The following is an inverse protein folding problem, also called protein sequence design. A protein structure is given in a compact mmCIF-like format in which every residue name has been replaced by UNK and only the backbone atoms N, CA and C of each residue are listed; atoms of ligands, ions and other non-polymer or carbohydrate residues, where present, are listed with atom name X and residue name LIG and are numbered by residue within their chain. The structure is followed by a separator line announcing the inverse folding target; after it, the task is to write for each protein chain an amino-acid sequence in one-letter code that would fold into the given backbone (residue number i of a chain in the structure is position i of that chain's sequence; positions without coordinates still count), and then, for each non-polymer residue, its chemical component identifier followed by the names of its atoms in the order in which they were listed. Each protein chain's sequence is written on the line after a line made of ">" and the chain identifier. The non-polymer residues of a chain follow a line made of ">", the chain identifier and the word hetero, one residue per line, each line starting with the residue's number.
data_IF_447301047117
#
_entry.id   IF_447301047117
#
_cell.length_a   1.000
_cell.length_b   1.000
_cell.length_c   1.000
_cell.angle_alpha   90.00
_cell.angle_beta   90.00
_cell.angle_gamma   90.00
#
_symmetry.space_group_name_H-M   'P 1'
#
loop_
_entity.id
_entity.type
_entity.pdbx_description
1 polymer ?
#
# COMPACT_ATOMS: atom_id res chain seq x y z
N UNK A 1 -26.23 -7.48 -8.52
CA UNK A 1 -26.09 -7.66 -7.25
C UNK A 1 -25.14 -9.09 -6.39
N UNK A 2 -24.72 -9.98 -7.62
CA UNK A 2 -23.85 -11.04 -6.76
C UNK A 2 -22.37 -10.10 -6.93
N UNK A 3 -21.94 -9.28 -7.09
CA UNK A 3 -20.54 -8.79 -6.75
C UNK A 3 -20.07 -8.20 -5.45
N UNK A 4 -21.70 -7.86 -5.07
CA UNK A 4 -21.99 -7.44 -3.24
C UNK A 4 -22.17 -8.57 -2.80
N UNK A 5 -22.75 -9.76 -3.25
CA UNK A 5 -22.77 -10.82 -2.23
C UNK A 5 -21.60 -11.52 -2.47
N UNK A 6 -20.45 -11.58 -3.01
CA UNK A 6 -19.27 -12.12 -3.02
C UNK A 6 -18.45 -11.31 -2.04
N UNK A 7 -18.34 -9.93 -2.33
CA UNK A 7 -17.72 -9.20 -0.85
C UNK A 7 -18.14 -9.39 0.12
N UNK A 8 -19.07 -9.66 0.17
CA UNK A 8 -19.94 -10.27 1.95
C UNK A 8 -19.80 -11.08 2.36
N UNK A 9 -19.71 -12.36 1.18
CA UNK A 9 -19.35 -13.90 1.77
C UNK A 9 -17.96 -13.77 2.29
N UNK A 10 -17.65 -12.92 1.56
CA UNK A 10 -15.68 -12.76 1.73
C UNK A 10 -15.35 -12.07 3.16
N UNK A 11 -16.15 -10.74 3.31
CA UNK A 11 -16.20 -10.52 4.72
C UNK A 11 -16.55 -11.29 5.52
N UNK A 12 -17.29 -11.92 5.51
CA UNK A 12 -18.56 -13.10 6.35
C UNK A 12 -16.78 -14.23 6.80
N UNK A 13 -16.58 -14.52 5.79
CA UNK A 13 -15.53 -15.47 5.87
C UNK A 13 -14.11 -15.51 6.72
N UNK A 14 -13.81 -13.93 6.39
CA UNK A 14 -12.90 -13.48 7.56
C UNK A 14 -13.16 -13.27 8.61
N UNK A 15 -14.14 -13.13 8.87
CA UNK A 15 -14.99 -12.88 10.42
C UNK A 15 -15.04 -14.24 10.74
N UNK A 16 -15.25 -15.39 10.82
CA UNK A 16 -15.96 -16.87 10.74
C UNK A 16 -14.21 -17.37 11.47
N UNK A 17 -13.61 -16.72 10.71
CA UNK A 17 -12.05 -17.51 11.38
C UNK A 17 -11.47 -16.66 12.61
N UNK A 18 -11.91 -15.66 13.28
CA UNK A 18 -11.64 -15.18 14.16
C UNK A 18 -12.16 -15.75 15.65
N UNK A 19 -12.50 -16.51 15.65
CA UNK A 19 -12.67 -17.89 16.91
C UNK A 19 -11.66 -18.25 17.00
N UNK A 20 -10.34 -17.83 17.25
CA UNK A 20 -9.10 -17.70 18.08
C UNK A 20 -9.18 -18.58 19.43
N UNK A 21 -9.18 -19.54 19.69
CA UNK A 21 -8.51 -20.00 21.04
C UNK A 21 -7.43 -19.63 21.21
N UNK A 22 -6.99 -18.75 22.21
CA UNK A 22 -6.17 -18.02 22.43
C UNK A 22 -5.10 -19.13 23.18
N UNK A 23 -4.72 -20.28 22.31
CA UNK A 23 -3.49 -21.04 23.10
C UNK A 23 -2.61 -19.98 23.42
N UNK A 24 -1.85 -20.09 25.05
CA UNK A 24 -1.04 -19.62 25.51
C UNK A 24 0.32 -20.42 24.50
N UNK A 25 0.80 -19.74 23.64
CA UNK A 25 1.73 -20.14 23.46
C UNK A 25 3.16 -19.51 23.93
N UNK A 26 3.78 -21.06 24.39
CA UNK A 26 4.70 -20.79 25.47
C UNK A 26 5.62 -19.51 24.46
N UNK A 27 6.20 -18.49 25.50
CA UNK A 27 6.37 -17.51 25.01
C UNK A 27 8.21 -17.98 24.58
N UNK A 28 8.37 -17.69 23.42
CA UNK A 28 9.46 -17.73 23.00
C UNK A 28 9.93 -16.71 23.13
N UNK A 29 11.28 -16.99 23.54
CA UNK A 29 12.08 -15.52 23.81
C UNK A 29 12.87 -14.81 22.68
N UNK A 30 12.22 -15.80 21.14
CA UNK A 30 12.92 -14.90 20.28
C UNK A 30 11.60 -13.65 19.64
N UNK A 31 10.58 -14.20 20.18
CA UNK A 31 8.93 -13.50 19.31
C UNK A 31 9.29 -12.11 20.00
N UNK A 32 9.27 -11.11 18.77
CA UNK A 32 9.22 -9.91 18.32
C UNK A 32 7.78 -9.25 18.56
N UNK A 33 7.30 -8.47 19.04
CA UNK A 33 6.07 -7.95 19.05
C UNK A 33 5.63 -6.78 18.25
N UNK A 34 6.75 -5.64 18.70
CA UNK A 34 6.54 -4.61 17.38
C UNK A 34 7.67 -4.93 16.20
N UNK A 35 7.43 -4.24 15.25
CA UNK A 35 8.25 -3.95 14.18
C UNK A 35 7.96 -2.18 13.61
N UNK A 36 9.12 -1.64 13.03
CA UNK A 36 9.16 -1.00 12.06
C UNK A 36 9.69 -1.03 10.93
N UNK A 37 8.89 -0.69 9.53
CA UNK A 37 9.84 -1.14 8.39
C UNK A 37 9.29 0.02 7.27
N UNK A 38 9.49 -0.21 5.86
CA UNK A 38 9.46 0.78 5.20
C UNK A 38 9.49 -0.32 3.65
N UNK A 39 9.11 0.73 2.49
CA UNK A 39 8.84 0.04 1.33
C UNK A 39 10.57 0.10 0.64
N UNK A 40 11.27 -0.48 -0.46
CA UNK A 40 11.84 -0.60 -0.82
C UNK A 40 11.70 0.34 -2.69
N UNK A 41 10.62 0.80 -2.85
CA UNK A 41 10.13 2.11 -3.57
C UNK A 41 10.70 3.14 -2.91
N UNK A 42 11.65 3.55 -1.72
CA UNK A 42 12.32 4.85 -1.35
C UNK A 42 13.59 5.10 -2.17
N UNK A 43 14.02 3.94 -2.81
CA UNK A 43 14.78 3.71 -3.66
C UNK A 43 15.17 4.74 -5.23
N UNK A 44 13.41 4.91 -5.18
CA UNK A 44 12.96 5.51 -6.72
C UNK A 44 13.62 6.81 -6.30
N UNK A 45 13.57 7.22 -4.99
CA UNK A 45 14.19 8.96 -4.85
C UNK A 45 15.44 8.93 -5.31
N UNK A 46 15.85 8.32 -5.60
CA UNK A 46 17.88 8.06 -6.35
C UNK A 46 17.34 8.49 -7.99
N UNK A 47 16.36 8.35 -8.23
CA UNK A 47 16.14 8.74 -9.65
C UNK A 47 15.98 10.73 -9.91
N UNK A 48 17.16 11.36 -10.54
CA UNK A 48 17.43 12.54 -10.04
C UNK A 48 15.87 13.70 -10.87
N UNK A 49 15.25 12.79 -11.96
CA UNK A 49 14.67 13.48 -12.63
C UNK A 49 13.15 13.29 -12.50
N UNK A 50 13.15 12.19 -11.86
CA UNK A 50 11.45 11.74 -11.68
C UNK A 50 11.70 10.58 -10.53
N UNK A 51 12.11 11.75 -9.16
CA UNK A 51 12.07 11.37 -8.29
C UNK A 51 10.56 11.31 -7.55
N UNK A 52 9.71 10.27 -6.92
CA UNK A 52 8.69 10.02 -6.80
C UNK A 52 8.31 11.05 -5.13
N UNK A 53 9.57 11.40 -4.43
CA UNK A 53 9.72 12.13 -3.30
C UNK A 53 8.94 10.99 -2.43
N UNK A 54 9.00 9.55 -1.95
CA UNK A 54 8.57 8.54 -1.88
C UNK A 54 8.57 8.16 -0.21
N UNK A 55 8.79 8.29 0.66
CA UNK A 55 8.22 8.27 2.11
C UNK A 55 7.37 7.50 2.39
N UNK A 56 7.93 6.15 3.18
CA UNK A 56 7.00 5.27 3.73
C UNK A 56 7.64 4.83 5.05
N UNK A 57 6.96 5.03 5.82
CA UNK A 57 7.09 4.49 8.01
C UNK A 57 5.75 3.46 8.26
N UNK A 58 6.02 2.09 8.73
CA UNK A 58 5.40 1.48 9.13
C UNK A 58 5.58 0.61 10.44
N UNK A 59 4.53 1.21 11.28
CA UNK A 59 4.86 0.55 12.76
C UNK A 59 3.62 -0.26 12.99
N UNK A 60 4.30 -1.52 13.39
CA UNK A 60 3.05 -2.56 13.99
C UNK A 60 3.44 -3.42 14.87
N UNK A 61 2.31 -3.89 14.90
CA UNK A 61 2.39 -4.83 16.30
C UNK A 61 1.79 -5.73 16.19
N UNK A 62 1.97 -7.08 16.65
CA UNK A 62 1.61 -8.76 16.55
C UNK A 62 1.00 -8.76 17.67
N UNK A 63 -0.19 -8.88 17.58
CA UNK A 63 -1.74 -8.96 18.37
C UNK A 63 -1.40 -10.87 19.07
N UNK A 64 -1.12 -11.84 17.93
CA UNK A 64 -0.63 -13.11 17.79
C UNK A 64 0.45 -13.78 17.09
N UNK A 65 0.89 -14.51 17.02
CA UNK A 65 2.03 -14.84 16.20
C UNK A 65 1.66 -15.45 14.82
N UNK A 66 0.51 -15.04 14.28
CA UNK A 66 -0.31 -15.10 12.79
C UNK A 66 -0.89 -13.79 12.44
N UNK A 67 -1.34 -12.91 13.20
CA UNK A 67 -2.04 -11.80 13.02
C UNK A 67 -1.47 -10.78 13.63
N UNK A 68 -0.63 -9.65 12.41
CA UNK A 68 -0.16 -8.00 12.92
C UNK A 68 -1.10 -7.71 12.01
N UNK A 69 -1.59 -5.94 12.92
CA UNK A 69 -2.09 -4.87 12.75
C UNK A 69 -0.50 -3.92 12.81
N UNK A 70 -1.12 -2.99 11.67
CA UNK A 70 0.09 -2.21 11.37
C UNK A 70 -1.09 -0.39 11.22
N UNK A 71 0.09 0.84 11.30
CA UNK A 71 -0.12 1.91 11.27
C UNK A 71 0.95 2.39 9.78
N UNK A 72 0.85 2.80 8.88
CA UNK A 72 1.57 3.35 8.30
C UNK A 72 1.21 4.54 7.40
N UNK A 73 2.50 5.81 7.36
CA UNK A 73 2.61 6.75 6.56
C UNK A 73 3.30 6.69 5.52
N UNK A 74 2.69 6.94 4.85
CA UNK A 74 2.99 7.35 3.21
C UNK A 74 3.00 8.93 2.42
N UNK A 75 4.27 9.42 2.00
CA UNK A 75 4.27 10.76 1.27
C UNK A 75 4.92 10.06 -0.19
N UNK A 76 4.17 10.94 -1.16
CA UNK A 76 4.45 10.18 -2.69
C UNK A 76 4.34 11.36 -3.52
N UNK A 77 4.88 11.70 -4.81
CA UNK A 77 3.85 12.66 -6.07
C UNK A 77 4.09 11.29 -7.04
N UNK A 78 2.88 11.22 -7.65
CA UNK A 78 2.85 10.68 -8.88
C UNK A 78 2.03 11.49 -10.06
N UNK A 79 2.26 11.44 -11.40
CA UNK A 79 1.88 12.15 -12.31
C UNK A 79 3.00 13.02 -13.51
N UNK A 80 2.90 13.53 -14.07
CA UNK A 80 3.87 14.52 -14.60
C UNK A 80 5.19 14.79 -13.61
N UNK A 81 6.10 15.17 -13.65
CA UNK A 81 6.67 14.13 -14.66
C UNK A 81 7.29 12.71 -14.29
N UNK A 82 7.04 12.34 -12.90
CA UNK A 82 6.96 10.93 -12.59
C UNK A 82 6.26 9.65 -13.72
N UNK A 83 5.34 10.34 -14.34
CA UNK A 83 4.32 9.25 -14.84
C UNK A 83 3.25 8.13 -14.31
N UNK A 84 2.73 7.50 -14.24
CA UNK A 84 1.78 6.38 -14.07
C UNK A 84 2.62 5.01 -14.29
N UNK A 85 2.83 4.68 -12.78
CA UNK A 85 3.75 3.57 -12.96
C UNK A 85 2.65 2.49 -13.53
N UNK A 86 3.76 1.68 -14.75
CA UNK A 86 3.04 0.82 -15.87
C UNK A 86 2.09 1.47 -16.91
N UNK A 87 2.01 2.74 -16.82
CA UNK A 87 1.44 3.93 -18.01
C UNK A 87 1.49 4.37 -18.78
N UNK A 88 0.59 5.30 -19.20
CA UNK A 88 1.07 5.91 -20.47
C UNK A 88 2.37 6.94 -20.55
N UNK A 89 2.67 7.41 -19.38
CA UNK A 89 3.70 8.01 -18.79
C UNK A 89 5.16 7.37 -19.24
N UNK A 90 5.68 6.06 -19.67
CA UNK A 90 6.57 5.79 -19.70
C UNK A 90 6.56 5.40 -21.27
N UNK A 91 5.19 4.80 -21.64
CA UNK A 91 4.98 4.37 -22.93
C UNK A 91 4.39 5.59 -24.28
N UNK A 92 3.71 6.41 -23.77
CA UNK A 92 3.27 7.59 -24.54
C UNK A 92 2.44 8.71 -23.94
N UNK A 93 3.91 9.62 -23.42
CA UNK A 93 4.45 10.58 -22.71
C UNK A 93 2.82 11.35 -23.41
N UNK A 94 2.76 11.95 -24.25
CA UNK A 94 1.21 12.82 -24.39
C UNK A 94 0.01 12.58 -23.58
N UNK A 95 -0.23 10.88 -23.26
CA UNK A 95 -1.27 10.80 -22.43
C UNK A 95 -1.03 11.06 -20.85
N UNK A 96 -0.09 11.65 -20.69
CA UNK A 96 0.35 11.97 -19.55
C UNK A 96 -0.92 12.81 -18.31
N UNK A 97 -0.71 12.83 -16.99
CA UNK A 97 -1.28 14.27 -16.26
C UNK A 97 -0.56 15.45 -16.96
N UNK A 98 -1.51 16.30 -17.13
CA UNK A 98 -1.33 17.74 -17.04
C UNK A 98 -0.59 17.90 -15.89
N UNK A 99 0.16 17.84 -15.20
CA UNK A 99 0.16 18.18 -14.03
C UNK A 99 0.83 16.34 -13.13
N UNK A 100 1.09 16.58 -11.46
CA UNK A 100 1.53 15.80 -10.63
C UNK A 100 0.09 15.73 -9.47
N UNK A 101 -0.14 15.28 -8.83
CA UNK A 101 -0.16 15.05 -7.73
C UNK A 101 0.20 14.17 -6.45
N UNK A 102 0.57 15.22 -4.99
CA UNK A 102 1.33 15.08 -3.95
C UNK A 102 0.25 14.23 -3.24
N UNK A 103 0.77 13.04 -2.60
CA UNK A 103 -0.21 12.63 -1.64
C UNK A 103 0.11 12.21 -0.34
N UNK A 104 -0.80 12.47 0.57
CA UNK A 104 -0.62 12.72 2.00
C UNK A 104 -1.18 11.32 2.59
N UNK A 105 -0.89 10.13 3.29
CA UNK A 105 -1.42 8.27 2.93
C UNK A 105 -1.14 7.92 4.46
N UNK A 106 -2.14 8.37 5.39
CA UNK A 106 -2.15 7.49 6.89
C UNK A 106 -3.28 6.29 6.40
N UNK A 107 -2.50 5.58 6.70
CA UNK A 107 -2.68 3.99 6.51
C UNK A 107 -3.15 2.88 7.70
N UNK A 108 -3.73 2.04 7.69
CA UNK A 108 -4.11 1.01 8.51
C UNK A 108 -4.12 -0.26 7.85
N UNK A 109 -3.28 -1.41 8.72
CA UNK A 109 -2.52 -2.56 7.79
C UNK A 109 -3.45 -3.39 8.94
N UNK A 110 -4.01 -4.82 8.21
CA UNK A 110 -3.91 -5.86 8.38
C UNK A 110 -3.36 -7.24 7.80
N UNK A 111 -2.08 -8.15 8.41
CA UNK A 111 -1.61 -8.76 7.77
C UNK A 111 -1.77 -9.95 8.45
N UNK A 112 -2.31 -11.22 7.64
CA UNK A 112 -2.17 -12.51 8.54
C UNK A 112 -1.43 -13.54 8.32
N UNK A 113 -0.03 -14.01 8.68
CA UNK A 113 0.76 -15.30 8.18
C UNK A 113 -0.13 -16.76 8.32
N UNK A 114 -0.12 -17.80 7.22
CA UNK A 114 -0.68 -18.82 7.04
C UNK A 114 0.15 -19.59 7.59
N UNK A 115 1.74 -19.87 6.14
CA UNK A 115 2.50 -21.08 6.92
C UNK A 115 3.66 -20.28 6.24
N UNK A 116 4.91 -20.84 7.34
CA UNK A 116 6.28 -20.82 7.48
C UNK A 116 6.55 -19.12 6.72
N UNK A 117 5.74 -18.01 6.91
CA UNK A 117 6.01 -16.82 6.38
C UNK A 117 5.49 -16.70 4.92
N UNK A 118 5.10 -17.27 4.64
CA UNK A 118 3.64 -16.99 3.84
C UNK A 118 2.69 -15.88 4.33
N UNK A 119 2.27 -15.04 3.74
CA UNK A 119 1.47 -14.12 4.17
C UNK A 119 0.42 -13.24 3.10
N UNK A 120 -0.65 -12.75 3.81
CA UNK A 120 -1.96 -12.13 3.02
C UNK A 120 -1.75 -10.62 3.68
N UNK A 121 -2.01 -9.77 3.08
CA UNK A 121 -2.57 -8.38 4.10
C UNK A 121 -3.19 -7.67 2.93
N UNK A 122 -4.00 -7.32 4.01
CA UNK A 122 -5.11 -6.11 3.40
C UNK A 122 -4.59 -4.31 4.40
N UNK A 123 -4.67 -3.37 2.97
CA UNK A 123 -4.32 -1.96 3.60
C UNK A 123 -4.99 -1.05 2.96
N UNK A 124 -5.81 -0.44 3.98
CA UNK A 124 -6.71 0.83 4.06
C UNK A 124 -5.68 2.41 4.07
N UNK A 125 -5.65 2.30 2.86
CA UNK A 125 -5.18 3.70 2.09
C UNK A 125 -5.59 4.81 1.74
N UNK A 126 -5.41 6.09 3.44
CA UNK A 126 -6.62 7.33 2.78
C UNK A 126 -5.41 8.59 1.97
N UNK A 127 -5.80 8.42 1.13
CA UNK A 127 -4.91 9.28 0.37
C UNK A 127 -5.49 10.50 -0.11
N UNK A 128 -4.67 11.65 1.26
CA UNK A 128 -5.37 13.20 0.58
C UNK A 128 -4.33 13.61 -0.60
N UNK A 129 -4.79 14.10 -1.34
CA UNK A 129 -3.99 14.41 -2.70
C UNK A 129 -4.22 15.93 -2.93
N UNK A 130 -2.96 16.58 -2.79
CA UNK A 130 -2.92 18.14 -3.44
C UNK A 130 -3.20 17.81 -5.07
N UNK A 131 -3.41 18.90 -6.00
CA UNK A 131 -3.28 18.19 -7.77
C UNK A 131 -2.66 19.50 -7.36
N UNK A 132 -1.68 19.78 -8.46
CA UNK A 132 -0.53 20.91 -9.07
C UNK A 132 -0.63 20.74 -10.40
N UNK A 133 -0.56 21.67 -11.35
CA UNK A 133 -0.17 21.82 -12.92
C UNK A 133 1.12 21.46 -13.32
N UNK A 134 1.93 22.35 -13.85
CA UNK A 134 3.03 21.66 -14.75
C UNK A 134 3.82 23.04 -13.71
N UNK A 135 3.02 24.24 -13.85
CA UNK A 135 3.87 25.19 -13.25
C UNK A 135 4.31 25.04 -11.44
N UNK A 136 3.92 24.23 -11.14
CA UNK A 136 3.27 23.64 -9.78
C UNK A 136 2.58 24.82 -8.61
N UNK A 137 1.68 24.92 -9.33
CA UNK A 137 0.44 26.08 -9.24
C UNK A 137 -1.14 25.28 -8.58
N UNK A 138 -0.72 25.28 -7.66
CA UNK A 138 -2.45 24.51 -6.69
C UNK A 138 -3.73 24.65 -7.62
N UNK A 139 -4.20 23.54 -8.16
CA UNK A 139 -5.40 23.23 -9.12
C UNK A 139 -6.96 22.80 -8.32
N UNK A 140 -6.74 21.91 -7.67
CA UNK A 140 -7.56 20.98 -6.04
C UNK A 140 -6.78 20.42 -5.33
N UNK A 141 -7.93 19.98 -4.46
CA UNK A 141 -7.44 19.36 -3.53
C UNK A 141 -8.73 18.02 -4.10
N UNK A 142 -8.00 16.54 -4.02
CA UNK A 142 -8.75 15.12 -3.35
C UNK A 142 -8.74 14.45 -2.58
N UNK A 143 -9.30 13.55 -2.36
CA UNK A 143 -9.41 12.33 -1.63
C UNK A 143 -9.26 11.07 -2.43
N UNK A 144 -8.41 9.99 -2.03
CA UNK A 144 -9.04 8.57 -2.86
C UNK A 144 -8.43 7.39 -1.46
N UNK A 145 -9.66 6.80 -1.45
CA UNK A 145 -9.49 5.10 -0.29
C UNK A 145 -8.55 4.07 -1.43
N UNK A 146 -7.62 3.84 -1.32
CA UNK A 146 -7.19 2.47 -1.68
C UNK A 146 -7.13 1.77 -0.79
N UNK A 147 -7.37 0.31 -1.27
CA UNK A 147 -7.34 -0.93 -0.87
C UNK A 147 -6.28 -1.83 -1.33
N UNK A 148 -5.05 -1.79 -0.47
CA UNK A 148 -4.42 -2.72 -1.38
C UNK A 148 -4.06 -3.86 -0.74
N UNK A 149 -4.40 -4.94 -1.03
CA UNK A 149 -4.33 -6.72 -0.84
C UNK A 149 -2.83 -6.75 -1.31
N UNK A 150 -1.98 -7.60 -0.88
CA UNK A 150 -1.01 -8.28 -0.92
C UNK A 150 -0.77 -10.08 -1.17
N UNK A 151 -0.29 -10.36 -1.09
CA UNK A 151 0.44 -11.77 -1.39
C UNK A 151 2.06 -12.22 -1.38
N UNK A 152 2.58 -12.44 -0.16
CA UNK A 152 4.13 -12.02 0.43
C UNK A 152 4.87 -13.63 0.74
N UNK A 153 5.60 -12.92 1.11
CA UNK A 153 6.59 -13.98 2.04
C UNK A 153 7.43 -13.22 2.83
N UNK A 154 7.50 -13.45 3.64
CA UNK A 154 8.21 -13.04 5.03
C UNK A 154 9.73 -13.66 5.41
N UNK A 155 11.04 -13.21 5.00
CA UNK A 155 12.08 -13.63 5.14
C UNK A 155 12.42 -13.07 6.16
N UNK A 156 13.47 -13.84 6.92
CA UNK A 156 14.31 -13.28 8.26
C UNK A 156 14.84 -13.58 8.75
N UNK A 157 15.68 -12.63 9.26
CA UNK A 157 17.40 -12.51 9.35
C UNK A 157 18.00 -12.58 10.83
N UNK A 158 19.48 -12.78 11.17
CA UNK A 158 19.76 -12.18 12.55
C UNK A 158 18.92 -12.23 14.01
N UNK A 159 18.51 -13.49 13.97
CA UNK A 159 17.70 -14.09 15.07
C UNK A 159 16.46 -13.64 14.93
N UNK A 160 15.66 -13.26 14.24
CA UNK A 160 14.28 -12.70 13.33
C UNK A 160 14.27 -11.51 13.81
N UNK A 161 15.40 -10.68 13.86
CA UNK A 161 15.09 -9.03 14.03
C UNK A 161 15.09 -8.46 12.72
N UNK A 162 15.94 -8.32 11.63
CA UNK A 162 15.52 -8.25 10.05
C UNK A 162 14.35 -9.09 9.82
N UNK A 163 13.39 -8.36 8.93
CA UNK A 163 12.59 -8.79 7.73
C UNK A 163 12.62 -8.24 6.31
N UNK A 164 12.22 -8.82 5.79
CA UNK A 164 12.19 -8.78 3.83
C UNK A 164 10.94 -9.64 3.52
N UNK A 165 10.53 -9.03 2.87
CA UNK A 165 9.12 -9.12 2.79
C UNK A 165 8.74 -8.90 1.01
N UNK A 166 8.79 -10.05 0.18
CA UNK A 166 8.87 -9.46 -1.65
C UNK A 166 7.48 -9.79 -1.47
N UNK A 167 6.31 -9.42 -2.25
CA UNK A 167 4.94 -9.70 -2.29
C UNK A 167 4.44 -9.24 -4.08
N UNK A 168 3.41 -9.68 -4.37
CA UNK A 168 2.84 -9.23 -5.43
C UNK A 168 1.79 -8.76 -4.64
N UNK A 169 0.96 -6.96 -5.02
CA UNK A 169 -0.18 -6.41 -4.88
C UNK A 169 -1.07 -6.39 -5.81
N UNK A 170 -2.43 -5.68 -5.40
CA UNK A 170 -3.15 -5.76 -5.89
C UNK A 170 -4.04 -4.36 -5.46
N UNK A 171 -4.08 -3.35 -5.83
CA UNK A 171 -4.18 -1.68 -5.24
C UNK A 171 -5.65 -1.26 -5.82
N UNK A 172 -6.56 -1.21 -5.12
CA UNK A 172 -8.02 -0.46 -5.72
C UNK A 172 -8.41 0.50 -5.06
N UNK A 173 -8.63 1.16 -5.63
CA UNK A 173 -9.68 2.51 -5.57
C UNK A 173 -11.11 2.73 -5.47
N UNK A 174 -12.14 2.11 -4.57
CA UNK A 174 -13.53 2.15 -4.27
C UNK A 174 -13.95 3.51 -4.33
N UNK A 175 -13.29 4.42 -4.24
CA UNK A 175 -13.64 5.61 -3.38
C UNK A 175 -12.83 6.92 -3.95
N UNK A 176 -13.28 7.88 -4.74
CA UNK A 176 -12.03 8.79 -5.36
C UNK A 176 -12.92 10.08 -5.79
N UNK A 177 -12.67 11.43 -5.09
CA UNK A 177 -13.09 12.56 -5.07
C UNK A 177 -12.48 13.74 -5.52
N UNK A 178 -13.41 14.40 -5.51
CA UNK A 178 -12.46 15.93 -6.50
C UNK A 178 -11.10 16.31 -7.35
N UNK A 179 -11.24 15.02 -8.15
CA UNK A 179 -10.07 14.55 -9.36
C UNK A 179 -10.45 16.00 -10.16
N UNK A 180 -9.34 16.81 -10.61
CA UNK A 180 -9.77 18.13 -11.42
C UNK A 180 -10.06 17.70 -12.86
N UNK A 181 -10.55 18.61 -13.34
CA UNK A 181 -11.17 17.58 -15.17
C UNK A 181 -9.63 17.32 -16.13
N UNK A 182 -8.91 18.15 -16.33
CA UNK A 182 -7.22 18.05 -16.54
C UNK A 182 -7.16 16.37 -16.07
N UNK A 183 -6.80 15.83 -14.89
CA UNK A 183 -6.71 14.15 -14.36
C UNK A 183 -8.08 13.57 -14.47
N UNK A 184 -8.89 13.80 -14.78
CA UNK A 184 -10.49 13.06 -14.72
C UNK A 184 -10.30 12.31 -16.33
N UNK A 185 -9.72 13.21 -17.53
CA UNK A 185 -9.46 12.77 -18.54
C UNK A 185 -8.16 11.31 -19.05
N UNK A 186 -7.49 11.68 -18.03
CA UNK A 186 -6.20 10.18 -18.17
C UNK A 186 -6.71 9.55 -17.28
N UNK A 187 -7.32 9.55 -16.02
CA UNK A 187 -7.51 8.44 -15.19
C UNK A 187 -9.27 7.49 -15.76
N UNK A 188 -10.14 8.43 -16.67
CA UNK A 188 -11.17 7.52 -17.25
C UNK A 188 -10.57 6.28 -18.21
N UNK A 189 -9.47 6.30 -18.54
CA UNK A 189 -8.60 5.47 -19.40
C UNK A 189 -7.89 3.98 -18.62
N UNK A 190 -7.99 4.04 -17.39
CA UNK A 190 -7.75 3.09 -16.38
C UNK A 190 -8.32 2.13 -15.94
N UNK A 191 -8.54 1.08 -15.73
CA UNK A 191 -9.45 0.59 -14.55
C UNK A 191 -9.01 0.96 -12.92
N UNK A 192 -9.78 0.76 -12.11
CA UNK A 192 -9.98 1.88 -10.58
C UNK A 192 -9.16 0.45 -10.02
N UNK A 193 -8.05 -0.62 -10.73
CA UNK A 193 -7.04 -1.31 -9.81
C UNK A 193 -5.98 -1.65 -10.47
N UNK A 194 -4.97 -2.05 -9.78
CA UNK A 194 -3.34 -2.43 -10.93
C UNK A 194 -2.74 -3.23 -10.00
N UNK A 195 -2.15 -4.32 -10.73
CA UNK A 195 -1.50 -5.26 -9.47
C UNK A 195 0.06 -5.05 -9.94
N UNK A 196 0.49 -4.96 -8.85
CA UNK A 196 2.26 -4.74 -8.53
C UNK A 196 2.70 -5.01 -8.00
N UNK A 197 4.34 -5.18 -8.41
CA UNK A 197 5.05 -6.10 -7.09
C UNK A 197 5.40 -4.97 -5.96
N UNK A 198 5.46 -6.02 -4.95
CA UNK A 198 5.48 -5.46 -3.85
C UNK A 198 7.19 -5.76 -2.65
N UNK A 199 7.93 -5.09 -2.32
CA UNK A 199 9.25 -5.35 -1.51
C UNK A 199 9.04 -4.68 -0.75
N UNK A 200 8.96 -5.01 0.53
CA UNK A 200 9.49 -4.50 2.14
C UNK A 200 10.23 -5.20 2.91
N UNK A 201 10.92 -3.84 3.77
CA UNK A 201 11.70 -4.50 5.07
C UNK A 201 11.46 -3.99 6.25
N UNK A 202 12.36 -4.67 6.99
CA UNK A 202 11.81 -3.71 8.59
C UNK A 202 12.83 -4.74 9.21
N UNK A 203 12.19 -4.19 10.77
CA UNK A 203 13.08 -4.46 12.12
C UNK A 203 12.32 -4.90 12.72
N UNK A 204 12.09 -5.91 14.24
CA UNK A 204 11.54 -6.37 14.80
C UNK A 204 11.98 -5.71 16.22
N UNK A 205 11.63 -5.80 17.16
CA UNK A 205 12.06 -5.51 18.69
C UNK A 205 11.21 -5.70 19.49
#
# INVERSE_FOLDING_TARGET
>A
MLKKILCFAFILFMVSTLQLKAQHAKQDSTYKRWFVGSSFLMLGNFDRKNSPEYVQLNVGYRITPKDVISFEFKRSIYGFPIGLPFGPSFDKPGENYSGHARILAPTLGYQRFWWKGVYTSLHALNAFEKYLDEDNKKIGNGYTLYLNFHLGYQFKFFKNRFFFEPAIGCSYWPLRTNVPASFKKVEKKWPNYFVQPGLHFGFNF
#
